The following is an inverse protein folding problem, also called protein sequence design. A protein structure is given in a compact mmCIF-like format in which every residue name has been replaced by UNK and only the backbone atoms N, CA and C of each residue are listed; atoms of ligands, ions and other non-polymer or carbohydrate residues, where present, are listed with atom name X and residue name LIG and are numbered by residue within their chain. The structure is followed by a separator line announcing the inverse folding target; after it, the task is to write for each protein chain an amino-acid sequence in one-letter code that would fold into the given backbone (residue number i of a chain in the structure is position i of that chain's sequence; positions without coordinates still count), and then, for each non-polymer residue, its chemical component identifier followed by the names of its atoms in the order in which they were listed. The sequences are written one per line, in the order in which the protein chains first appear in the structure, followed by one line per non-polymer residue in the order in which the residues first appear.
data_IF_311802605962
#
_entry.id   IF_311802605962
#
_cell.length_a   1.000
_cell.length_b   1.000
_cell.length_c   1.000
_cell.angle_alpha   90.00
_cell.angle_beta   90.00
_cell.angle_gamma   90.00
#
_symmetry.space_group_name_H-M   'P 1'
#
loop_
_entity.id
_entity.type
_entity.pdbx_description
1 polymer ?
#
# COMPACT_ATOMS: atom_id res chain seq x y z
N UNK A 1 -19.47 -15.41 -8.82
CA UNK A 1 -19.61 -15.00 -9.69
C UNK A 1 -18.70 -13.64 -9.64
N UNK A 2 -17.38 -13.71 -10.37
CA UNK A 2 -16.93 -12.49 -10.37
C UNK A 2 -17.37 -11.78 -11.61
N UNK A 3 -17.44 -10.35 -11.17
CA UNK A 3 -17.97 -9.28 -12.18
C UNK A 3 -16.87 -9.27 -12.81
N UNK A 4 -16.63 -9.27 -14.12
CA UNK A 4 -15.51 -8.71 -14.71
C UNK A 4 -15.57 -6.96 -14.53
N UNK A 5 -13.94 -6.64 -13.86
CA UNK A 5 -13.75 -5.38 -13.84
C UNK A 5 -14.68 -4.35 -15.61
N UNK A 6 -15.32 -3.41 -14.91
CA UNK A 6 -15.16 -2.03 -16.68
C UNK A 6 -13.71 -2.49 -16.49
N UNK A 7 -13.65 -2.51 -18.05
CA UNK A 7 -11.99 -2.06 -18.44
C UNK A 7 -12.54 -0.41 -18.98
N UNK A 8 -11.90 0.43 -18.23
CA UNK A 8 -12.17 1.88 -18.69
C UNK A 8 -11.52 2.33 -19.85
N UNK A 9 -10.49 1.64 -20.73
CA UNK A 9 -9.72 1.81 -21.48
C UNK A 9 -9.50 0.67 -22.34
N UNK A 10 -9.38 0.35 -23.78
CA UNK A 10 -9.32 -0.93 -23.90
C UNK A 10 -7.92 -1.71 -23.98
N UNK A 11 -7.22 -0.45 -23.56
CA UNK A 11 -5.49 -1.22 -23.41
C UNK A 11 -5.27 -1.28 -21.85
N UNK A 12 -6.66 -1.04 -20.98
CA UNK A 12 -6.35 -1.64 -19.68
C UNK A 12 -6.00 -3.47 -19.49
N UNK A 13 -5.61 -3.33 -18.48
CA UNK A 13 -5.53 -5.01 -18.34
C UNK A 13 -7.02 -5.61 -17.39
N UNK A 14 -7.30 -6.58 -17.88
CA UNK A 14 -8.87 -7.07 -16.58
C UNK A 14 -8.54 -7.61 -15.53
N UNK A 15 -7.36 -7.50 -15.25
CA UNK A 15 -7.27 -6.93 -13.32
C UNK A 15 -7.90 -5.82 -12.82
N UNK A 16 -7.99 -5.80 -11.48
CA UNK A 16 -8.51 -4.66 -11.04
C UNK A 16 -7.81 -3.59 -11.19
N UNK A 17 -8.40 -2.60 -11.20
CA UNK A 17 -7.29 -0.99 -11.29
C UNK A 17 -8.00 -0.53 -9.89
N UNK A 18 -6.81 -0.51 -9.53
CA UNK A 18 -6.78 0.51 -7.99
C UNK A 18 -6.45 1.90 -8.42
N UNK A 19 -6.95 2.79 -8.21
CA UNK A 19 -6.93 3.99 -8.14
C UNK A 19 -6.77 5.11 -7.17
N UNK A 20 -6.23 6.37 -7.17
CA UNK A 20 -5.78 7.16 -6.08
C UNK A 20 -5.64 8.32 -6.63
N UNK A 21 -6.31 9.73 -5.41
CA UNK A 21 -5.72 10.95 -6.18
C UNK A 21 -3.83 11.16 -6.21
N UNK A 22 -3.41 12.06 -6.89
CA UNK A 22 -1.48 11.82 -6.22
C UNK A 22 -1.58 12.95 -4.72
N UNK A 23 -1.00 12.05 -3.79
CA UNK A 23 -0.56 12.79 -2.71
C UNK A 23 -1.63 11.77 -1.58
N UNK A 24 -2.33 11.40 -2.24
CA UNK A 24 -3.17 10.65 -1.06
C UNK A 24 -2.54 9.61 -0.56
N UNK A 25 -2.96 9.03 0.46
CA UNK A 25 -2.10 7.79 1.53
C UNK A 25 -2.88 6.63 1.31
N UNK A 26 -2.64 5.67 0.34
CA UNK A 26 -2.90 4.44 0.35
C UNK A 26 -2.55 2.90 1.17
N UNK A 27 -3.70 2.56 1.68
CA UNK A 27 -3.89 1.11 1.87
C UNK A 27 -3.72 -0.08 1.51
N UNK A 28 -2.51 -0.98 1.02
CA UNK A 28 -2.82 -2.02 0.11
C UNK A 28 -3.26 -3.58 1.35
N UNK A 29 -4.52 -4.09 1.50
CA UNK A 29 -4.09 -5.17 2.02
C UNK A 29 -3.81 -6.74 1.22
N UNK A 30 -2.28 -7.61 1.37
CA UNK A 30 -2.16 -8.17 0.21
C UNK A 30 -2.72 -9.68 1.46
N UNK A 31 -3.90 -10.56 1.03
CA UNK A 31 -3.66 -11.75 1.19
C UNK A 31 -3.22 -12.92 0.65
N UNK A 32 -2.46 -14.01 1.17
CA UNK A 32 -1.56 -14.96 0.69
C UNK A 32 -2.60 -16.15 1.13
N UNK A 33 -3.31 -16.51 -0.09
CA UNK A 33 -4.76 -17.48 -0.13
C UNK A 33 -4.27 -18.50 -0.08
N UNK A 34 -3.57 -18.97 -0.78
CA UNK A 34 -3.24 -20.73 -0.50
C UNK A 34 -2.03 -21.05 -1.70
N UNK A 35 -1.04 -21.27 -1.12
CA UNK A 35 0.48 -21.53 -2.26
C UNK A 35 1.22 -22.54 -1.80
N UNK A 36 1.58 -23.13 -2.54
CA UNK A 36 2.48 -24.23 -2.67
C UNK A 36 4.03 -23.33 -2.24
N UNK A 37 4.17 -21.99 -3.14
CA UNK A 37 4.82 -21.37 -2.98
C UNK A 37 4.95 -19.68 -2.73
N UNK A 38 6.31 -19.19 -2.38
CA UNK A 38 6.35 -17.78 -1.82
C UNK A 38 5.75 -16.85 -2.82
N UNK A 39 5.49 -16.03 -2.68
CA UNK A 39 4.73 -15.05 -3.74
C UNK A 39 6.02 -13.93 -3.61
N UNK A 40 5.61 -12.51 -4.32
CA UNK A 40 6.41 -11.73 -3.79
C UNK A 40 5.64 -10.39 -4.36
N UNK A 41 4.83 -9.43 -3.82
CA UNK A 41 4.39 -8.50 -4.11
C UNK A 41 5.33 -7.25 -3.99
N UNK A 42 4.79 -6.84 -5.32
CA UNK A 42 6.02 -5.46 -5.34
C UNK A 42 4.91 -4.37 -6.53
N UNK A 43 5.31 -2.84 -5.89
CA UNK A 43 4.30 -1.77 -6.53
C UNK A 43 5.66 -1.15 -7.27
N UNK A 44 5.68 -0.55 -8.36
CA UNK A 44 6.47 0.53 -9.23
C UNK A 44 6.70 1.81 -8.87
N UNK A 45 7.77 2.08 -8.30
CA UNK A 45 8.47 3.38 -8.11
C UNK A 45 7.05 3.95 -6.46
N UNK A 46 6.86 3.14 -5.96
CA UNK A 46 6.49 3.07 -4.28
C UNK A 46 7.05 2.33 -3.55
N UNK A 47 7.65 2.86 -2.31
CA UNK A 47 7.59 2.53 -1.16
C UNK A 47 6.89 2.39 0.05
N UNK A 48 6.79 1.14 1.19
CA UNK A 48 6.17 1.70 2.25
C UNK A 48 6.99 1.24 3.35
N UNK A 49 6.68 1.55 4.82
CA UNK A 49 7.51 0.61 5.43
C UNK A 49 7.12 -0.31 6.44
N UNK A 50 8.40 -0.92 6.38
CA UNK A 50 8.28 -2.37 6.96
C UNK A 50 7.25 -2.81 8.16
N UNK A 51 7.42 -1.80 9.03
CA UNK A 51 6.38 -1.50 10.52
C UNK A 51 5.97 -0.41 10.48
N UNK A 52 4.53 -0.52 9.93
CA UNK A 52 4.24 1.33 9.26
C UNK A 52 4.29 2.13 10.61
N UNK A 53 4.07 1.98 11.90
CA UNK A 53 4.34 2.77 12.90
C UNK A 53 5.44 2.76 13.50
N UNK A 54 6.31 2.31 13.15
CA UNK A 54 7.85 2.32 14.11
C UNK A 54 8.61 3.31 13.23
N UNK A 55 8.96 4.39 13.70
CA UNK A 55 9.73 5.59 13.78
C UNK A 55 11.51 5.25 12.65
N UNK A 56 11.89 5.49 12.01
CA UNK A 56 12.98 4.95 11.08
C UNK A 56 13.35 3.39 10.58
N UNK A 57 11.75 2.92 11.13
CA UNK A 57 11.69 2.12 10.23
C UNK A 57 12.17 1.26 8.43
N UNK A 58 12.69 0.53 8.22
CA UNK A 58 12.98 0.23 6.78
C UNK A 58 12.23 0.46 5.93
N UNK A 59 12.54 1.37 4.63
CA UNK A 59 11.37 1.53 3.20
C UNK A 59 11.55 -0.20 2.27
N UNK A 60 10.23 -0.31 2.06
CA UNK A 60 10.55 -2.24 1.21
C UNK A 60 9.36 -1.08 -0.42
N UNK A 61 9.96 -1.54 -1.28
CA UNK A 61 9.22 -2.09 -2.62
C UNK A 61 8.72 -2.88 -3.31
N UNK A 62 9.01 -4.47 -2.40
CA UNK A 62 8.87 -5.25 -2.52
C UNK A 62 8.82 -6.26 -1.13
N UNK A 63 7.78 -7.45 -1.04
CA UNK A 63 7.85 -8.37 -0.31
C UNK A 63 7.50 -9.42 -0.19
N UNK A 64 8.14 -10.14 0.22
CA UNK A 64 7.79 -12.08 -0.20
C UNK A 64 6.71 -12.62 1.27
N UNK A 65 5.94 -13.62 0.58
CA UNK A 65 4.60 -13.72 1.27
C UNK A 65 4.27 -15.05 1.12
N UNK A 66 4.10 -15.93 2.44
CA UNK A 66 3.73 -17.36 1.69
C UNK A 66 2.26 -17.37 2.08
N UNK A 67 1.70 -18.49 1.81
CA UNK A 67 0.05 -18.85 2.32
C UNK A 67 -0.19 -19.15 3.64
N UNK A 68 -1.22 -18.18 3.87
CA UNK A 68 -1.75 -17.60 4.98
C UNK A 68 -1.32 -16.50 5.76
N UNK A 69 -0.47 -15.75 5.11
CA UNK A 69 0.32 -14.46 5.67
C UNK A 69 -1.03 -13.87 5.22
N UNK A 70 -0.34 -12.41 5.61
CA UNK A 70 -1.61 -11.19 5.37
C UNK A 70 -0.32 -10.21 5.73
N UNK A 71 -0.74 -9.46 4.65
CA UNK A 71 0.64 -7.98 4.73
C UNK A 71 -0.45 -7.13 4.37
N UNK A 72 0.50 -5.81 5.06
CA UNK A 72 -0.19 -4.34 4.84
C UNK A 72 0.97 -3.61 4.11
N UNK A 73 0.45 -2.86 2.77
CA UNK A 73 1.60 -1.93 2.55
C UNK A 73 1.02 -0.47 2.97
N UNK A 74 1.72 0.16 3.25
CA UNK A 74 1.08 1.54 3.80
C UNK A 74 1.91 2.83 3.21
N UNK A 75 1.44 3.08 1.80
CA UNK A 75 2.33 4.29 0.90
C UNK A 75 1.49 5.54 1.18
N UNK A 76 2.12 6.03 1.59
CA UNK A 76 2.20 7.78 2.60
C UNK A 76 1.49 8.61 1.57
N UNK A 77 1.77 8.46 0.03
CA UNK A 77 1.89 8.98 -0.74
C UNK A 77 1.95 8.43 -2.25
N UNK A 78 0.25 8.61 -2.66
CA UNK A 78 0.25 8.29 -4.03
C UNK A 78 1.00 8.55 -5.12
N UNK A 79 1.93 8.08 -6.17
CA UNK A 79 2.39 9.12 -7.20
C UNK A 79 3.96 9.18 -6.47
N UNK A 80 4.38 8.49 -5.03
CA UNK A 80 5.51 8.69 -4.51
C UNK A 80 5.51 10.13 -4.18
N UNK A 81 7.32 10.76 -3.57
CA UNK A 81 7.53 11.84 -3.05
C UNK A 81 7.03 13.04 -3.76
N UNK A 82 7.39 12.57 -4.88
CA UNK A 82 7.14 14.02 -6.19
C UNK A 82 5.39 14.15 -6.26
N UNK A 83 4.63 13.27 -5.77
CA UNK A 83 2.92 12.86 -5.78
C UNK A 83 2.71 13.09 -7.57
N UNK A 84 3.40 12.07 -8.55
CA UNK A 84 3.53 12.51 -10.08
C UNK A 84 1.91 11.53 -10.55
N UNK A 85 1.60 11.70 -11.07
CA UNK A 85 0.14 10.92 -11.80
C UNK A 85 0.72 10.33 -12.88
N UNK A 86 -0.10 8.95 -12.97
CA UNK A 86 0.63 8.00 -14.02
C UNK A 86 -0.01 6.60 -13.33
N UNK A 87 0.40 5.62 -14.53
CA UNK A 87 0.05 4.17 -14.35
C UNK A 87 1.25 3.58 -14.00
N UNK A 88 1.30 2.97 -12.45
CA UNK A 88 2.32 2.17 -11.91
C UNK A 88 2.31 0.70 -11.71
N UNK A 89 2.68 -0.16 -11.94
CA UNK A 89 2.53 -1.67 -12.09
C UNK A 89 2.56 -2.25 -10.81
N UNK A 90 1.29 -2.81 -10.21
CA UNK A 90 1.85 -3.74 -9.12
C UNK A 90 1.45 -5.20 -10.05
N UNK A 91 2.27 -5.83 -8.84
CA UNK A 91 2.09 -7.52 -9.08
C UNK A 91 3.10 -8.40 -8.52
N UNK A 92 3.07 -9.44 -9.32
CA UNK A 92 4.04 -11.12 -8.29
C UNK A 92 5.20 -10.49 -8.99
N UNK A 93 6.48 -10.54 -8.33
CA UNK A 93 7.98 -9.85 -8.91
C UNK A 93 8.48 -11.60 -9.65
N UNK A 94 7.60 -12.81 -9.42
CA UNK A 94 7.79 -13.88 -9.93
C UNK A 94 7.82 -14.27 -11.22
N UNK A 95 8.54 -14.55 -12.10
CA UNK A 95 8.22 -14.05 -13.33
C UNK A 95 7.30 -15.44 -13.98
N UNK A 96 6.77 -16.60 -13.39
CA UNK A 96 5.95 -17.45 -13.89
C UNK A 96 3.89 -16.61 -13.50
N UNK A 97 4.84 -16.13 -12.03
CA UNK A 97 3.05 -15.64 -12.08
C UNK A 97 2.71 -14.03 -12.89
N UNK A 98 4.10 -13.22 -12.63
CA UNK A 98 3.16 -11.80 -13.57
C UNK A 98 2.91 -12.64 -15.21
N UNK A 99 4.00 -13.82 -15.60
CA UNK A 99 3.34 -14.06 -17.22
C UNK A 99 1.88 -14.83 -16.95
N UNK A 100 1.54 -15.26 -15.90
CA UNK A 100 0.30 -15.73 -15.41
C UNK A 100 -0.94 -14.80 -15.53
N UNK A 101 -0.46 -13.40 -15.38
CA UNK A 101 -1.62 -12.45 -15.37
C UNK A 101 -1.40 -11.71 -13.78
N UNK A 102 -0.57 -11.77 -12.66
CA UNK A 102 -1.01 -11.60 -11.48
C UNK A 102 -0.09 -10.22 -11.99
N UNK A 103 -0.47 -9.00 -12.20
CA UNK A 103 -0.92 -7.78 -12.14
C UNK A 103 -1.32 -6.77 -12.58
N UNK A 104 -1.24 -5.57 -12.34
CA UNK A 104 -1.89 -4.89 -12.65
C UNK A 104 -1.81 -3.76 -12.80
N UNK A 105 -2.39 -2.44 -12.93
CA UNK A 105 -2.48 -0.45 -12.80
C UNK A 105 -2.51 -0.30 -11.44
N UNK A 106 -1.64 0.54 -10.90
CA UNK A 106 -1.96 1.30 -9.32
C UNK A 106 -2.03 2.70 -10.70
N UNK A 107 -3.42 3.25 -10.72
CA UNK A 107 -3.48 4.83 -11.02
C UNK A 107 -3.83 5.76 -10.18
N UNK A 108 -2.64 6.75 -10.71
CA UNK A 108 -2.29 8.12 -9.73
C UNK A 108 -2.90 9.03 -10.25
N UNK A 109 -4.10 9.58 -10.10
CA UNK A 109 -5.02 10.42 -10.84
C UNK A 109 -4.76 11.71 -10.70
N UNK A 110 -4.69 13.09 -11.29
CA UNK A 110 -4.21 14.16 -10.58
C UNK A 110 -5.16 14.55 -9.67
N UNK A 111 -4.00 15.53 -8.45
CA UNK A 111 -5.46 15.76 -7.41
C UNK A 111 -6.50 16.95 -8.36
N UNK A 112 -7.51 16.02 -7.47
CA UNK A 112 -8.86 16.76 -7.61
C UNK A 112 -10.05 16.74 -8.91
N UNK A 113 -9.00 15.11 -9.51
CA UNK A 113 -9.99 14.37 -10.52
C UNK A 113 -11.04 14.03 -10.18
N UNK A 114 -12.55 14.35 -10.94
CA UNK A 114 -13.72 13.59 -10.51
C UNK A 114 -14.07 12.46 -10.50
N UNK A 115 -13.12 11.28 -11.22
CA UNK A 115 -13.57 10.28 -11.61
C UNK A 115 -13.68 9.37 -9.89
N UNK A 116 -12.79 9.58 -9.24
CA UNK A 116 -12.93 9.16 -7.91
C UNK A 116 -13.37 10.34 -6.79
N UNK A 117 -14.23 9.84 -5.64
CA UNK A 117 -14.25 10.85 -4.76
C UNK A 117 -13.09 11.41 -3.91
N UNK A 118 -12.83 12.62 -3.67
CA UNK A 118 -11.37 12.61 -2.23
C UNK A 118 -12.06 12.24 -1.24
N UNK A 119 -11.24 12.21 -0.58
CA UNK A 119 -11.15 11.45 0.96
C UNK A 119 -11.65 12.59 1.68
N UNK A 120 -12.22 11.92 2.47
CA UNK A 120 -12.92 13.15 3.83
C UNK A 120 -11.56 13.50 4.74
N UNK A 121 -11.93 14.43 5.26
CA UNK A 121 -11.16 15.27 6.40
C UNK A 121 -11.41 14.42 7.70
N UNK A 122 -10.18 13.43 8.44
CA UNK A 122 -10.70 12.64 8.92
C UNK A 122 -10.76 11.14 8.91
N UNK A 123 -10.19 10.63 7.54
CA UNK A 123 -10.85 9.09 6.92
C UNK A 123 -8.92 9.06 7.12
N UNK A 124 -8.02 9.72 6.97
CA UNK A 124 -6.83 9.45 7.67
C UNK A 124 -6.36 9.44 8.84
N UNK A 125 -6.86 8.14 9.54
CA UNK A 125 -6.94 7.31 11.23
C UNK A 125 -5.14 8.20 10.87
N UNK A 126 -4.27 8.79 11.01
CA UNK A 126 -3.10 8.58 11.71
C UNK A 126 -3.76 9.11 13.18
N UNK A 127 -3.78 8.07 13.72
CA UNK A 127 -2.97 7.72 15.21
C UNK A 127 -2.41 8.52 15.67
N UNK A 128 -2.27 9.74 16.05
CA UNK A 128 -0.86 10.15 16.45
C UNK A 128 -0.30 9.25 17.24
N UNK A 129 0.37 8.68 17.36
CA UNK A 129 1.27 7.89 18.35
C UNK A 129 1.02 8.43 19.66
N UNK A 130 0.56 7.81 20.19
CA UNK A 130 0.19 8.33 21.91
C UNK A 130 1.45 8.09 22.16
N UNK A 131 2.65 8.65 22.77
CA UNK A 131 3.75 8.24 23.15
C UNK A 131 3.39 7.18 24.44
N UNK A 132 3.72 5.46 24.30
CA UNK A 132 3.63 5.19 25.01
C UNK A 132 5.00 5.37 26.18
N UNK A 133 4.92 5.59 27.32
CA UNK A 133 5.76 5.52 28.19
C UNK A 133 7.14 3.99 28.12
N UNK A 134 8.21 4.84 27.73
CA UNK A 134 9.33 3.86 27.44
C UNK A 134 9.66 2.80 29.20
N UNK A 135 9.33 1.87 29.05
CA UNK A 135 9.20 0.67 30.38
C UNK A 135 11.07 0.89 30.65
N UNK A 136 10.65 1.51 31.67
CA UNK A 136 12.53 1.59 32.69
C UNK A 136 12.91 3.30 32.49
N UNK A 137 11.91 4.67 33.13
CA UNK A 137 12.36 5.81 33.31
C UNK A 137 11.59 5.61 34.70
N UNK A 138 12.65 5.66 35.61
CA UNK A 138 12.45 5.67 36.93
C UNK A 138 11.81 7.15 37.33
N UNK A 139 10.46 6.42 38.20
CA UNK A 139 9.27 8.03 38.61
C UNK A 139 10.67 8.80 39.21
N UNK A 140 10.77 10.17 39.70
CA UNK A 140 10.64 11.46 40.04
C UNK A 140 10.83 10.68 41.50
N UNK A 141 11.92 10.86 42.25
CA UNK A 141 11.49 10.73 43.96
C UNK A 141 11.24 12.14 44.11
N UNK A 142 10.05 12.42 44.41
CA UNK A 142 9.53 13.57 45.42
C UNK A 142 10.37 12.96 47.02
N UNK A 143 10.98 13.79 47.15
CA UNK A 143 11.56 13.93 48.67
C UNK A 143 11.44 15.59 49.12
N UNK A 144 10.31 15.36 49.81
CA UNK A 144 9.66 16.16 51.28
C UNK A 144 8.73 16.90 50.97
#
# INVERSE_FOLDING_TARGET
MFQPCKVDKPEDPATPLIEAHAGDPVRIHILGASNEQNQIFGLEKHEWPIEPFMRGADQLSAVQFSGAEVLDAFIMSAGGPYKLPGDYVWGNQRLPYSQSGQWGYFRVLPAGDSRILPLTKGAVGVQKAEEQPVPGQGLPTALK
#
